data_IF_991985393208
#
_entry.id   IF_991985393208
#
_cell.length_a   1.000
_cell.length_b   1.000
_cell.length_c   1.000
_cell.angle_alpha   90.00
_cell.angle_beta   90.00
_cell.angle_gamma   90.00
#
_symmetry.space_group_name_H-M   'P 1'
#
loop_
_entity.id
_entity.type
_entity.pdbx_description
1 polymer ?
#
# COMPACT_ATOMS: atom_id res chain seq x y z
N UNK A 1 24.76 6.12 -2.91
CA UNK A 1 23.32 6.18 -1.03
C UNK A 1 24.21 7.14 -0.38
N UNK A 2 25.50 7.25 -0.38
CA UNK A 2 26.51 7.97 0.77
C UNK A 2 26.22 9.72 0.32
N UNK A 3 26.42 9.78 -1.13
CA UNK A 3 26.35 11.45 -1.54
C UNK A 3 24.68 11.97 -2.07
N UNK A 4 23.88 11.32 -1.97
CA UNK A 4 22.56 11.65 -1.70
C UNK A 4 21.95 12.34 -0.10
N UNK A 5 21.56 13.28 -0.73
CA UNK A 5 20.64 13.76 0.46
C UNK A 5 19.55 12.95 1.05
N UNK A 6 19.24 13.26 2.18
CA UNK A 6 17.78 12.58 2.91
C UNK A 6 16.67 12.75 2.22
N UNK A 7 16.54 13.75 1.61
CA UNK A 7 15.48 14.79 0.52
C UNK A 7 15.43 13.79 -0.48
N UNK A 8 16.51 13.61 -1.07
CA UNK A 8 16.50 13.44 -2.36
C UNK A 8 16.05 11.35 -2.24
N UNK A 9 16.53 10.81 -0.95
CA UNK A 9 16.07 9.56 -0.78
C UNK A 9 14.79 9.42 -0.61
N UNK A 10 14.18 10.06 0.21
CA UNK A 10 12.57 9.81 0.59
C UNK A 10 11.81 10.49 -0.85
N UNK A 11 12.46 11.39 -1.81
CA UNK A 11 11.81 11.94 -2.61
C UNK A 11 11.27 10.10 -3.75
N UNK A 12 12.39 9.53 -3.63
CA UNK A 12 12.23 8.11 -4.85
C UNK A 12 11.48 6.92 -3.57
N UNK A 13 11.29 7.32 -2.40
CA UNK A 13 10.06 6.38 -1.99
C UNK A 13 8.69 6.76 -1.93
N UNK A 14 7.80 5.88 -2.08
CA UNK A 14 6.47 5.91 -1.24
C UNK A 14 5.92 4.66 -0.24
N UNK A 15 5.56 5.59 0.38
CA UNK A 15 4.79 4.70 1.93
C UNK A 15 3.89 3.95 1.74
N UNK A 16 3.22 2.75 1.95
CA UNK A 16 1.22 2.47 2.32
C UNK A 16 1.76 1.80 3.95
N UNK A 17 1.23 2.68 4.63
CA UNK A 17 1.31 2.08 5.55
C UNK A 17 0.14 1.37 6.10
N UNK A 18 0.13 -0.28 7.41
CA UNK A 18 -0.58 -0.34 7.86
C UNK A 18 -2.47 0.13 8.18
N UNK A 19 -1.74 1.63 9.20
CA UNK A 19 -2.66 2.66 8.94
C UNK A 19 -2.51 3.45 8.65
N UNK A 20 -3.82 3.75 7.15
CA UNK A 20 -3.95 5.07 7.10
C UNK A 20 -3.55 6.28 7.09
N UNK A 21 -2.56 6.84 7.18
CA UNK A 21 -2.64 8.44 7.52
C UNK A 21 -3.41 9.56 6.89
N UNK A 22 -4.29 10.33 7.22
CA UNK A 22 -5.50 11.00 6.43
C UNK A 22 -5.46 11.62 7.39
N UNK A 23 -5.75 13.28 6.30
CA UNK A 23 -5.71 14.69 7.15
C UNK A 23 -7.42 15.19 7.19
N UNK A 24 -7.44 15.87 8.34
CA UNK A 24 -8.66 16.44 8.13
C UNK A 24 -8.82 17.65 6.94
N UNK A 25 -9.15 17.21 6.14
CA UNK A 25 -8.98 17.85 4.86
C UNK A 25 -10.14 17.50 3.65
N UNK A 26 -10.29 17.75 2.44
CA UNK A 26 -10.85 17.06 1.09
C UNK A 26 -10.31 15.93 0.75
N UNK A 27 -10.91 15.38 0.02
CA UNK A 27 -10.24 14.42 -0.79
C UNK A 27 -9.34 14.49 -1.40
N UNK A 28 -9.63 15.61 -2.24
CA UNK A 28 -7.94 16.03 -3.67
C UNK A 28 -6.91 16.57 -2.66
N UNK A 29 -7.23 17.45 -1.31
CA UNK A 29 -5.99 17.51 -0.54
C UNK A 29 -5.06 16.23 -0.04
N UNK A 30 -5.81 15.12 0.42
CA UNK A 30 -5.44 14.38 0.88
C UNK A 30 -4.75 13.41 -0.25
N UNK A 31 -5.53 13.13 -1.52
CA UNK A 31 -4.51 12.69 -2.50
C UNK A 31 -3.35 13.47 -2.74
N UNK A 32 -3.53 14.67 -3.10
CA UNK A 32 -2.12 15.08 -3.82
C UNK A 32 -1.48 16.04 -2.88
N UNK A 33 -1.65 15.15 -1.65
CA UNK A 33 -0.38 15.52 -0.42
C UNK A 33 0.77 15.00 -1.35
N UNK A 34 1.96 16.18 -0.60
CA UNK A 34 2.77 16.03 -1.76
C UNK A 34 3.48 15.83 -2.75
N UNK A 35 2.49 16.25 -3.99
CA UNK A 35 2.73 16.25 -4.93
C UNK A 35 1.82 17.86 -5.50
N UNK A 36 3.30 18.93 -5.81
CA UNK A 36 2.81 20.33 -6.01
C UNK A 36 2.24 20.25 -7.22
N UNK A 37 1.23 21.15 -7.31
CA UNK A 37 0.13 21.68 -9.37
C UNK A 37 -0.42 20.32 -9.08
N UNK A 38 -0.40 19.40 -8.70
CA UNK A 38 -1.74 18.27 -9.03
C UNK A 38 -2.94 18.84 -9.45
N UNK A 39 -3.14 18.47 -10.81
CA UNK A 39 -4.58 18.82 -11.30
C UNK A 39 -5.42 17.82 -10.83
N UNK A 40 -6.82 17.99 -10.69
CA UNK A 40 -7.83 17.20 -10.48
C UNK A 40 -8.17 16.16 -11.49
N UNK A 41 -7.95 16.49 -12.54
CA UNK A 41 -7.72 14.89 -13.69
C UNK A 41 -6.97 14.01 -13.06
N UNK A 42 -5.63 14.46 -13.24
CA UNK A 42 -4.46 13.49 -12.04
C UNK A 42 -4.94 12.63 -10.97
N UNK A 43 -5.40 13.60 -9.83
CA UNK A 43 -6.45 13.01 -8.67
C UNK A 43 -7.56 12.14 -9.12
N UNK A 44 -8.50 12.29 -10.06
CA UNK A 44 -9.13 11.36 -10.47
C UNK A 44 -8.66 10.03 -10.76
N UNK A 45 -7.68 10.45 -11.77
CA UNK A 45 -6.94 9.05 -11.85
C UNK A 45 -6.22 8.07 -11.51
N UNK A 46 -5.88 8.54 -10.44
CA UNK A 46 -5.20 8.15 -9.16
C UNK A 46 -6.05 7.06 -8.32
N UNK A 47 -7.11 8.19 -8.42
CA UNK A 47 -8.44 7.55 -7.32
C UNK A 47 -9.01 6.24 -8.17
N UNK A 48 -9.22 6.48 -9.21
CA UNK A 48 -9.92 5.52 -10.17
C UNK A 48 -9.20 3.75 -10.42
N UNK A 49 -7.31 4.43 -10.34
CA UNK A 49 -6.70 2.87 -10.24
C UNK A 49 -6.89 2.16 -8.71
N UNK A 50 -7.13 3.04 -7.63
CA UNK A 50 -7.06 2.91 -6.29
C UNK A 50 -8.87 2.20 -5.85
N UNK A 51 -9.37 2.51 -6.70
CA UNK A 51 -10.57 1.89 -6.74
C UNK A 51 -11.61 2.52 -6.12
N UNK A 52 -11.10 4.20 -6.05
CA UNK A 52 -11.62 5.36 -4.38
C UNK A 52 -12.20 6.38 -5.35
N UNK A 53 -12.51 6.22 -6.68
CA UNK A 53 -13.55 7.05 -7.50
C UNK A 53 -14.93 7.24 -7.07
N UNK A 54 -15.40 6.17 -7.08
CA UNK A 54 -16.69 6.00 -6.90
C UNK A 54 -17.28 6.44 -5.99
N UNK A 55 -16.44 5.95 -4.75
CA UNK A 55 -17.25 6.30 -3.17
C UNK A 55 -17.08 7.82 -3.01
N UNK A 56 -16.00 8.25 -3.78
CA UNK A 56 -15.68 10.35 -3.72
C UNK A 56 -16.96 10.86 -4.36
N UNK A 57 -17.02 10.45 -5.59
CA UNK A 57 -18.13 11.07 -6.12
C UNK A 57 -19.37 10.70 -5.74
N UNK A 58 -19.96 9.79 -4.80
CA UNK A 58 -21.10 9.63 -4.41
C UNK A 58 -21.08 10.34 -2.36
N UNK A 59 -20.33 11.13 -2.52
CA UNK A 59 -20.30 12.01 -1.58
C UNK A 59 -21.02 13.30 -1.73
N UNK A 60 -21.34 14.12 -0.73
CA UNK A 60 -21.93 15.60 -1.26
C UNK A 60 -21.62 16.13 -1.90
N UNK A 61 -19.83 16.40 -1.74
CA UNK A 61 -19.31 17.24 -2.61
C UNK A 61 -18.19 16.92 -3.33
N UNK A 62 -18.05 15.89 -3.60
CA UNK A 62 -17.37 14.73 -4.45
C UNK A 62 -15.69 15.11 -3.98
N UNK A 63 -14.93 15.13 -4.56
CA UNK A 63 -13.31 15.26 -4.22
C UNK A 63 -13.05 16.77 -3.03
N UNK A 64 -14.29 17.85 -3.51
CA UNK A 64 -14.32 18.62 -2.15
C UNK A 64 -14.26 18.43 -0.66
N UNK A 65 -15.41 17.22 -0.62
CA UNK A 65 -15.67 16.69 0.74
C UNK A 65 -14.45 16.42 1.75
N UNK A 66 -14.81 17.21 3.04
CA UNK A 66 -13.98 16.99 4.17
C UNK A 66 -14.28 15.80 4.55
N UNK A 67 -13.64 14.75 4.47
CA UNK A 67 -13.43 13.28 5.32
C UNK A 67 -13.01 13.66 6.77
N UNK A 68 -12.90 14.52 7.65
CA UNK A 68 -13.01 14.48 8.92
C UNK A 68 -11.70 14.50 9.57
N UNK A 69 -11.20 13.74 10.88
CA UNK A 69 -10.25 13.91 11.58
C UNK A 69 -9.94 12.20 11.61
N UNK A 70 -8.52 12.52 10.79
CA UNK A 70 -7.92 10.80 10.16
C UNK A 70 -9.10 10.29 9.39
N UNK A 71 -10.20 10.75 8.77
CA UNK A 71 -10.47 10.34 7.99
C UNK A 71 -11.72 9.51 8.82
N UNK A 72 -12.27 9.78 9.65
CA UNK A 72 -13.15 9.28 10.12
C UNK A 72 -14.73 8.88 9.50
N UNK A 73 -15.09 9.77 9.19
CA UNK A 73 -16.17 9.45 8.49
C UNK A 73 -16.06 8.34 6.88
N UNK A 74 -15.02 7.61 6.99
CA UNK A 74 -14.40 6.51 6.00
C UNK A 74 -14.34 5.37 6.39
N UNK A 75 -14.99 3.91 5.91
CA UNK A 75 -14.44 2.88 6.95
C UNK A 75 -12.95 2.38 6.03
N UNK A 76 -12.24 1.15 6.95
CA UNK A 76 -11.11 1.16 6.67
C UNK A 76 -10.70 1.09 5.74
N UNK A 77 -11.42 0.04 4.63
CA UNK A 77 -11.14 -0.27 2.98
C UNK A 77 -10.90 1.35 2.87
N UNK A 78 -12.11 2.30 2.74
CA UNK A 78 -11.56 3.75 2.26
C UNK A 78 -11.03 4.34 2.13
N UNK A 79 -10.13 4.42 3.64
CA UNK A 79 -9.20 5.03 3.81
C UNK A 79 -7.95 4.17 3.57
N UNK A 80 -7.95 3.09 3.46
CA UNK A 80 -6.64 2.48 2.86
C UNK A 80 -6.35 3.04 1.17
N UNK A 81 -7.90 3.27 0.52
CA UNK A 81 -7.92 3.30 -0.97
C UNK A 81 -7.60 4.71 -1.45
N UNK A 82 -7.39 5.66 -0.17
CA UNK A 82 -7.53 6.81 -0.44
C UNK A 82 -5.73 6.70 -0.45
N UNK A 83 -5.13 6.56 0.65
CA UNK A 83 -3.29 5.88 0.76
C UNK A 83 -2.63 5.87 0.30
N UNK A 84 -3.23 4.36 -0.87
CA UNK A 84 -2.94 4.26 -2.37
C UNK A 84 -2.92 4.87 -3.41
N UNK A 85 -4.30 5.71 -3.35
CA UNK A 85 -4.15 6.90 -4.05
C UNK A 85 -3.18 7.65 -4.42
N UNK A 86 -2.58 8.56 -3.29
CA UNK A 86 -1.82 9.55 -2.67
C UNK A 86 -0.65 8.48 -3.46
N UNK A 87 -0.16 7.25 -3.04
CA UNK A 87 0.75 6.71 -3.93
C UNK A 87 1.31 6.35 -5.19
N UNK A 88 -0.22 6.40 -5.61
CA UNK A 88 0.11 6.48 -7.37
C UNK A 88 0.37 7.60 -7.59
N UNK A 89 -0.41 8.82 -6.99
CA UNK A 89 -0.05 9.99 -7.90
C UNK A 89 1.11 10.54 -7.74
N UNK A 90 1.73 10.17 -6.29
CA UNK A 90 3.53 10.56 -6.18
C UNK A 90 4.23 9.59 -7.50
N UNK A 91 3.77 8.62 -7.82
CA UNK A 91 4.60 7.86 -8.25
C UNK A 91 6.15 7.54 -8.54
N UNK A 92 6.35 6.91 -7.34
CA UNK A 92 7.27 6.76 -6.61
C UNK A 92 8.30 5.48 -7.52
N UNK A 93 9.59 5.47 -7.39
CA UNK A 93 10.03 3.76 -8.19
C UNK A 93 10.03 2.91 -7.10
N UNK A 94 10.32 2.96 -6.06
CA UNK A 94 10.45 2.44 -4.92
C UNK A 94 9.14 2.70 -3.98
N UNK A 95 8.44 1.41 -3.81
CA UNK A 95 7.69 1.27 -3.00
C UNK A 95 7.83 0.56 -1.76
N UNK A 96 7.45 0.97 -0.14
CA UNK A 96 7.48 0.22 1.17
C UNK A 96 5.72 0.33 1.33
N UNK A 97 5.29 -1.50 1.48
CA UNK A 97 4.19 -1.62 1.86
C UNK A 97 4.47 -2.20 3.43
N UNK A 98 3.37 -1.72 3.87
CA UNK A 98 3.29 -2.43 5.67
C UNK A 98 1.88 -2.90 5.17
N UNK A 99 2.15 -4.11 4.96
CA UNK A 99 0.63 -5.08 4.56
C UNK A 99 -0.53 -4.69 6.37
N UNK A 100 -1.03 -4.13 6.03
CA UNK A 100 -2.37 -4.11 7.03
C UNK A 100 -3.86 -5.11 6.52
N UNK A 101 -4.33 -6.07 6.19
CA UNK A 101 -5.48 -6.40 5.41
C UNK A 101 -6.63 -6.47 6.55
N UNK A 102 -6.08 -6.97 7.79
CA UNK A 102 -6.27 -7.93 8.93
C UNK A 102 -7.73 -7.63 9.53
N UNK A 103 -8.50 -6.41 8.83
CA UNK A 103 -9.73 -6.24 9.76
C UNK A 103 -10.77 -5.26 8.73
N UNK A 104 -10.63 -6.16 7.28
CA UNK A 104 -11.48 -5.49 6.77
C UNK A 104 -12.75 -6.50 5.78
N UNK A 105 -13.56 -6.39 6.02
CA UNK A 105 -14.32 -7.19 5.01
C UNK A 105 -14.13 -7.51 3.72
N UNK A 106 -14.67 -8.81 3.07
CA UNK A 106 -14.61 -9.42 2.21
C UNK A 106 -14.17 -8.52 1.00
N UNK A 107 -15.53 -8.09 0.65
CA UNK A 107 -15.29 -6.67 -0.68
C UNK A 107 -14.61 -5.74 -0.36
N UNK A 108 -14.05 -5.14 0.59
CA UNK A 108 -13.21 -3.94 0.61
C UNK A 108 -12.21 -4.29 0.63
N UNK A 109 -11.69 -5.82 1.07
CA UNK A 109 -10.11 -6.23 0.86
C UNK A 109 -9.73 -6.50 -0.28
N UNK A 110 -10.61 -7.23 -1.49
CA UNK A 110 -10.80 -7.43 -2.61
C UNK A 110 -10.14 -6.03 -3.06
N UNK A 111 -10.94 -4.99 -3.18
CA UNK A 111 -11.03 -3.67 -3.46
C UNK A 111 -9.48 -2.82 -3.39
N UNK A 112 -9.01 -3.17 -1.92
CA UNK A 112 -7.62 -2.73 -1.74
C UNK A 112 -6.60 -3.45 -2.00
N UNK A 113 -6.97 -5.04 -2.09
CA UNK A 113 -5.70 -5.98 -2.76
C UNK A 113 -5.42 -5.60 -4.58
N UNK A 114 -6.39 -5.30 -5.34
CA UNK A 114 -6.44 -5.07 -6.40
C UNK A 114 -5.93 -3.79 -7.02
N UNK A 115 -6.02 -2.63 -6.13
CA UNK A 115 -5.52 -1.13 -5.58
C UNK A 115 -4.24 -1.68 -5.53
N UNK A 116 -3.89 -2.15 -4.63
CA UNK A 116 -2.08 -2.42 -4.24
C UNK A 116 -1.49 -3.56 -5.32
N UNK A 117 -2.25 -4.35 -6.24
CA UNK A 117 -1.62 -4.92 -7.23
C UNK A 117 -1.23 -4.20 -8.42
N UNK A 118 -2.21 -2.71 -8.59
CA UNK A 118 -1.83 -1.54 -9.58
C UNK A 118 -0.83 -0.72 -9.50
N UNK A 119 -0.80 -0.78 -8.27
CA UNK A 119 0.22 0.59 -7.32
C UNK A 119 1.77 -0.53 -7.58
N UNK A 120 1.70 -1.53 -7.26
CA UNK A 120 2.98 -2.28 -7.59
C UNK A 120 3.68 -2.88 -8.88
N UNK A 121 2.99 -2.47 -9.48
CA UNK A 121 3.38 -2.63 -11.67
C UNK A 121 4.39 -1.76 -12.14
N UNK A 122 5.43 -2.25 -12.41
CA UNK A 122 6.26 -1.79 -12.42
C UNK A 122 7.20 -1.23 -11.82
N UNK A 123 7.38 -1.34 -10.88
CA UNK A 123 8.17 -0.57 -9.26
C UNK A 123 8.69 -1.93 -8.44
N UNK A 124 9.87 -1.38 -7.81
CA UNK A 124 10.45 -1.80 -6.50
C UNK A 124 9.53 -2.14 -5.58
N UNK A 125 8.76 -3.13 -5.05
CA UNK A 125 8.20 -2.82 -3.98
C UNK A 125 9.08 -3.71 -2.90
N UNK A 126 9.29 -3.65 -1.96
CA UNK A 126 9.26 -3.56 -0.35
C UNK A 126 8.06 -4.10 0.27
N UNK A 127 7.81 -5.28 0.92
CA UNK A 127 6.63 -5.41 1.43
C UNK A 127 6.75 -5.95 2.60
N UNK A 128 6.42 -5.42 3.54
CA UNK A 128 6.33 -6.61 4.81
C UNK A 128 4.89 -7.25 4.99
N UNK A 129 5.05 -8.65 4.74
CA UNK A 129 3.77 -9.49 4.33
C UNK A 129 3.39 -10.17 5.42
N UNK A 130 1.76 -10.15 6.13
CA UNK A 130 1.13 -10.58 6.52
C UNK A 130 0.39 -11.77 6.37
N UNK A 131 0.26 -11.83 4.64
CA UNK A 131 -0.06 -13.57 4.18
C UNK A 131 0.75 -13.91 3.17
N UNK A 132 0.79 -15.40 3.26
CA UNK A 132 0.90 -15.78 2.19
C UNK A 132 1.09 -15.08 0.92
N UNK A 133 -0.33 -15.35 0.57
CA UNK A 133 -0.99 -14.78 -0.66
C UNK A 133 0.08 -13.48 -2.09
N UNK A 134 0.15 -12.90 -0.48
CA UNK A 134 0.81 -11.81 -0.83
C UNK A 134 2.37 -11.86 -1.32
N UNK A 135 3.62 -12.93 -0.63
CA UNK A 135 4.30 -13.08 -0.85
C UNK A 135 4.99 -14.07 -1.98
N UNK A 136 3.95 -14.90 -2.21
CA UNK A 136 4.09 -16.34 -3.19
C UNK A 136 4.58 -16.24 -4.56
N UNK A 137 4.14 -14.83 -4.90
CA UNK A 137 4.58 -14.15 -6.45
C UNK A 137 5.85 -13.27 -5.84
N UNK A 138 6.29 -13.02 -4.88
CA UNK A 138 7.66 -12.55 -4.99
C UNK A 138 9.02 -12.83 -5.72
N UNK A 139 9.47 -11.33 -6.29
CA UNK A 139 11.16 -12.29 -6.49
C UNK A 139 11.96 -12.66 -5.59
N UNK A 140 11.69 -12.12 -4.50
CA UNK A 140 12.58 -12.23 -3.58
C UNK A 140 12.09 -12.51 -2.12
N UNK A 141 12.10 -13.22 -1.16
CA UNK A 141 11.79 -13.22 -0.07
C UNK A 141 12.76 -13.50 1.16
N UNK A 142 12.64 -12.61 2.05
CA UNK A 142 13.87 -12.73 3.03
C UNK A 142 12.95 -12.95 4.55
N UNK A 143 13.21 -14.38 5.29
CA UNK A 143 13.10 -14.23 6.16
C UNK A 143 13.81 -14.06 7.57
N UNK A 144 12.96 -13.15 8.45
CA UNK A 144 13.46 -12.60 9.47
C UNK A 144 13.17 -12.75 10.53
N UNK A 145 14.03 -13.29 11.27
CA UNK A 145 14.56 -13.85 13.14
C UNK A 145 15.47 -13.29 13.84
N UNK A 146 14.90 -12.92 14.85
CA UNK A 146 15.50 -12.41 16.19
C UNK A 146 16.55 -10.96 15.21
N UNK A 147 15.91 -10.23 14.45
CA UNK A 147 16.62 -9.50 13.96
C UNK A 147 17.44 -9.42 13.08
N UNK A 148 18.18 -10.82 12.18
CA UNK A 148 18.44 -11.46 11.45
C UNK A 148 17.81 -11.80 10.12
N UNK A 149 18.26 -11.77 8.98
CA UNK A 149 17.90 -12.73 7.47
C UNK A 149 18.30 -14.09 8.12
N UNK A 150 17.80 -14.79 8.26
CA UNK A 150 17.88 -16.47 8.20
C UNK A 150 17.63 -17.07 7.21
N UNK A 151 16.90 -16.74 6.02
CA UNK A 151 16.50 -17.68 4.63
C UNK A 151 16.34 -16.22 3.98
N UNK A 152 16.62 -16.77 2.55
CA UNK A 152 16.39 -16.47 1.54
C UNK A 152 16.33 -16.47 0.18
N UNK A 153 15.25 -16.44 -0.70
CA UNK A 153 14.86 -17.07 -2.08
C UNK A 153 13.58 -17.16 -2.48
N UNK A 154 13.31 -17.79 -3.55
CA UNK A 154 11.70 -17.94 -3.99
C UNK A 154 10.95 -19.06 -2.81
N UNK A 155 9.57 -18.30 -3.41
CA UNK A 155 8.53 -19.38 -2.31
C UNK A 155 8.97 -20.86 -2.52
N UNK A 156 9.34 -21.18 -3.56
CA UNK A 156 9.29 -22.75 -3.81
C UNK A 156 10.81 -23.32 -3.33
N UNK A 157 11.59 -22.39 -3.53
CA UNK A 157 12.96 -22.59 -3.21
C UNK A 157 12.80 -23.15 -1.85
N UNK A 158 12.47 -21.81 -0.70
CA UNK A 158 12.23 -21.75 0.86
C UNK A 158 11.20 -22.96 1.01
N UNK A 159 10.32 -23.54 0.65
CA UNK A 159 9.24 -24.16 0.70
C UNK A 159 10.06 -25.44 0.79
N UNK A 160 11.48 -26.19 -0.62
CA UNK A 160 12.36 -27.11 -0.20
C UNK A 160 13.01 -26.99 1.12
N UNK A 161 13.58 -26.19 1.58
CA UNK A 161 14.44 -26.04 2.61
C UNK A 161 14.09 -26.46 3.57
N UNK A 162 12.29 -26.53 4.01
CA UNK A 162 11.94 -27.56 5.52
C UNK A 162 12.28 -26.14 6.69
N UNK A 163 12.59 -25.37 6.32
CA UNK A 163 13.15 -24.17 7.30
C UNK A 163 11.81 -23.52 7.81
N UNK A 164 12.29 -22.05 8.53
CA UNK A 164 11.48 -21.08 9.08
C UNK A 164 10.28 -21.01 8.04
N UNK A 165 10.45 -20.21 6.99
CA UNK A 165 9.05 -19.81 5.86
C UNK A 165 8.15 -21.29 5.66
N UNK A 166 8.90 -22.51 5.35
CA UNK A 166 7.71 -23.20 5.70
C UNK A 166 6.76 -23.30 7.03
N UNK A 167 7.55 -23.25 8.03
CA UNK A 167 6.59 -23.50 9.41
C UNK A 167 5.88 -22.51 9.07
N UNK A 168 6.42 -21.22 9.00
CA UNK A 168 5.29 -20.21 9.37
C UNK A 168 3.93 -20.09 7.69
N UNK A 169 4.60 -20.86 6.78
CA UNK A 169 3.47 -21.48 5.77
C UNK A 169 2.16 -21.99 6.39
N UNK A 170 2.73 -23.28 7.18
CA UNK A 170 2.01 -24.37 7.44
C UNK A 170 1.18 -23.84 8.65
N UNK A 171 1.43 -22.72 9.63
CA UNK A 171 0.68 -22.26 10.36
C UNK A 171 -0.12 -21.31 10.10
N UNK A 172 0.01 -20.51 8.47
CA UNK A 172 -1.01 -19.85 8.01
C UNK A 172 -1.95 -20.67 7.16
N UNK A 173 -1.66 -21.72 6.91
CA UNK A 173 -2.63 -22.77 6.16
C UNK A 173 -3.76 -23.13 6.66
N UNK A 174 -4.28 -22.75 8.30
CA UNK A 174 -5.81 -23.54 8.67
C UNK A 174 -6.59 -22.12 9.14
#
# INVERSE_FOLDING_TARGET
>A
MRDATLYDLRSLMGNVNQEAILFNDTFFNNISFGVEGATLEQVQEAARIANAHDFIMASEDGYDTNIGDRGGKLSGGQRQRISIARAILKNPPILILDEATSALDTESERLVQEALENLMRNRTTIVIAHRLSTIRNADEICVMHEGEIVERGRHEELIALDGYYKRLCDMQSF
#
